data_IF_585785038257
#
_entry.id   IF_585785038257
#
_cell.length_a   1.000
_cell.length_b   1.000
_cell.length_c   1.000
_cell.angle_alpha   90.00
_cell.angle_beta   90.00
_cell.angle_gamma   90.00
#
_symmetry.space_group_name_H-M   'P 1'
#
loop_
_entity.id
_entity.type
_entity.pdbx_description
1 polymer ?
#
# COMPACT_ATOMS: atom_id res chain seq x y z
N UNK A 1 14.00 -20.38 24.14
CA UNK A 1 15.48 -20.07 23.24
C UNK A 1 15.12 -18.29 22.84
N UNK A 2 15.82 -17.52 23.15
CA UNK A 2 15.95 -16.01 22.27
C UNK A 2 15.41 -16.21 20.69
N UNK A 3 14.62 -15.63 20.37
CA UNK A 3 14.06 -15.45 18.60
C UNK A 3 15.58 -15.12 18.21
N UNK A 4 15.71 -15.49 17.13
CA UNK A 4 16.98 -15.03 16.04
C UNK A 4 16.84 -14.08 15.13
N UNK A 5 17.70 -13.22 15.09
CA UNK A 5 17.64 -12.26 14.28
C UNK A 5 17.82 -13.03 12.51
N UNK A 6 16.31 -12.29 11.64
CA UNK A 6 15.98 -12.68 10.42
C UNK A 6 17.07 -12.29 9.46
N UNK A 7 17.51 -13.39 8.27
CA UNK A 7 18.11 -13.34 7.18
C UNK A 7 17.98 -11.91 6.38
N UNK A 8 18.54 -11.68 5.58
CA UNK A 8 18.46 -10.79 4.52
C UNK A 8 19.41 -10.57 3.24
N UNK A 9 18.70 -10.55 1.81
CA UNK A 9 20.02 -10.33 0.97
C UNK A 9 19.79 -8.83 0.57
N UNK A 10 21.35 -8.90 0.01
CA UNK A 10 21.72 -7.32 -0.57
C UNK A 10 21.37 -7.93 -2.12
N UNK A 11 20.73 -6.68 -3.28
CA UNK A 11 20.41 -6.63 -3.91
C UNK A 11 20.93 -5.39 -5.23
N UNK A 12 20.78 -5.27 -6.14
CA UNK A 12 21.32 -3.69 -6.78
C UNK A 12 20.29 -2.53 -6.40
N UNK A 13 19.02 -3.32 -6.22
CA UNK A 13 17.95 -2.71 -5.80
C UNK A 13 17.39 -2.26 -4.27
N UNK A 14 18.56 -2.75 -3.84
CA UNK A 14 18.38 -2.72 -1.98
C UNK A 14 18.33 -3.87 -1.44
N UNK A 15 17.74 -3.64 0.03
CA UNK A 15 17.88 -5.16 0.73
C UNK A 15 16.63 -5.33 1.39
N UNK A 16 16.15 -7.30 1.50
CA UNK A 16 15.31 -6.77 1.65
C UNK A 16 15.23 -8.60 2.90
N UNK A 17 14.24 -8.62 3.25
CA UNK A 17 14.39 -9.79 4.76
C UNK A 17 13.72 -10.97 3.84
N UNK A 18 14.45 -12.22 3.87
CA UNK A 18 14.38 -13.51 3.67
C UNK A 18 13.91 -14.53 4.51
N UNK A 19 13.89 -14.30 5.73
CA UNK A 19 13.41 -15.74 6.78
C UNK A 19 12.72 -14.67 8.09
N UNK A 20 11.78 -15.71 8.77
CA UNK A 20 11.16 -15.12 10.30
C UNK A 20 12.44 -14.49 11.27
N UNK A 21 11.87 -13.90 11.80
CA UNK A 21 12.95 -13.33 12.93
C UNK A 21 12.88 -11.97 13.13
N UNK A 22 13.47 -11.49 14.55
CA UNK A 22 13.65 -9.71 14.59
C UNK A 22 14.74 -9.23 13.42
N UNK A 23 14.18 -7.97 13.06
CA UNK A 23 15.10 -7.39 11.98
C UNK A 23 14.91 -6.04 12.24
N UNK A 24 16.00 -5.60 11.66
CA UNK A 24 15.90 -3.42 11.60
C UNK A 24 16.15 -3.71 9.88
N UNK A 25 15.19 -2.82 9.31
CA UNK A 25 15.57 -2.33 8.18
C UNK A 25 15.26 -0.63 7.96
N UNK A 26 16.12 -0.11 7.55
CA UNK A 26 16.23 1.06 6.86
C UNK A 26 15.69 1.55 5.67
N UNK A 27 14.63 2.20 5.37
CA UNK A 27 13.96 2.22 4.00
C UNK A 27 14.88 2.92 2.75
N UNK A 28 15.94 3.86 2.96
CA UNK A 28 16.78 4.23 2.17
C UNK A 28 17.66 3.16 1.80
N UNK A 29 18.05 2.14 2.86
CA UNK A 29 18.58 0.66 2.03
C UNK A 29 17.43 -0.74 1.07
N UNK A 30 16.30 -0.24 2.31
CA UNK A 30 15.44 -1.22 1.41
C UNK A 30 15.39 -1.56 0.16
N UNK A 31 14.99 -2.46 -0.52
CA UNK A 31 14.23 -2.92 -1.79
C UNK A 31 12.81 -2.46 -2.32
N UNK A 32 12.94 -1.49 -3.39
CA UNK A 32 11.21 -1.59 -3.46
C UNK A 32 10.55 -2.43 -4.30
N UNK A 33 9.37 -2.09 -4.57
CA UNK A 33 8.98 -2.35 -6.06
C UNK A 33 7.90 -1.36 -6.47
N UNK A 34 8.50 -1.07 -7.64
CA UNK A 34 7.63 0.02 -8.42
C UNK A 34 6.66 -0.47 -9.68
N UNK A 35 5.39 0.08 -10.30
CA UNK A 35 4.62 0.08 -11.13
C UNK A 35 4.26 1.60 -11.62
N UNK A 36 5.59 1.22 -12.74
CA UNK A 36 5.16 2.68 -13.84
C UNK A 36 4.34 3.10 -14.26
N UNK A 37 3.18 2.34 -14.79
CA UNK A 37 2.13 2.90 -15.17
C UNK A 37 0.92 3.11 -14.22
N UNK A 38 0.65 2.47 -13.03
CA UNK A 38 -0.12 2.83 -12.05
C UNK A 38 -0.50 2.07 -10.67
N UNK A 39 -0.29 2.68 -9.99
CA UNK A 39 -0.33 2.41 -8.31
C UNK A 39 1.08 2.50 -7.65
N UNK A 40 1.85 3.39 -8.39
CA UNK A 40 2.89 4.31 -7.70
C UNK A 40 3.64 2.99 -7.32
N UNK A 41 4.39 2.91 -6.33
CA UNK A 41 5.79 2.15 -5.59
C UNK A 41 5.24 1.36 -4.42
N UNK A 42 5.40 0.40 -4.00
CA UNK A 42 6.01 -0.06 -2.14
C UNK A 42 7.30 -0.68 -1.49
N UNK A 43 7.79 -0.17 -0.58
CA UNK A 43 8.66 -0.91 0.45
C UNK A 43 7.45 -1.92 0.93
N UNK A 44 8.00 -3.36 0.83
CA UNK A 44 7.46 -4.54 1.40
C UNK A 44 7.99 -4.61 2.34
N UNK A 45 8.00 -4.64 3.78
CA UNK A 45 8.11 -4.92 5.45
C UNK A 45 8.45 -6.03 5.78
N UNK A 46 8.07 -7.14 4.67
CA UNK A 46 7.88 -8.41 5.61
C UNK A 46 8.23 -9.12 4.86
N UNK A 47 8.83 -10.55 5.03
CA UNK A 47 9.71 -11.52 4.07
C UNK A 47 8.76 -12.22 3.47
N UNK A 48 8.47 -12.54 1.92
CA UNK A 48 7.88 -12.88 1.45
C UNK A 48 7.33 -14.51 1.71
N UNK A 49 8.69 -15.17 2.29
CA UNK A 49 8.53 -16.58 2.96
C UNK A 49 8.27 -16.52 4.29
N UNK A 50 7.74 -15.75 5.01
CA UNK A 50 7.37 -15.58 6.42
C UNK A 50 6.54 -14.52 6.66
N UNK A 51 5.54 -14.07 6.10
CA UNK A 51 4.68 -12.63 6.27
C UNK A 51 4.56 -12.62 7.75
N UNK A 52 4.22 -11.41 7.98
CA UNK A 52 3.54 -11.42 9.54
C UNK A 52 1.66 -12.08 9.72
N UNK A 53 1.81 -12.42 11.08
CA UNK A 53 0.63 -13.38 11.31
C UNK A 53 -0.26 -12.53 11.20
N UNK A 54 -0.28 -11.45 12.31
CA UNK A 54 -1.58 -10.59 12.88
C UNK A 54 -1.93 -9.65 11.97
N UNK A 55 -0.57 -9.05 11.31
CA UNK A 55 -1.31 -7.52 10.62
C UNK A 55 0.08 -7.57 9.49
N UNK A 56 0.08 -7.21 8.03
CA UNK A 56 0.83 -6.68 7.18
C UNK A 56 1.02 -5.20 6.77
N UNK A 57 1.81 -5.06 6.62
CA UNK A 57 2.71 -3.70 7.09
C UNK A 57 3.48 -3.35 5.65
N UNK A 58 3.56 -2.11 4.89
CA UNK A 58 4.11 -1.28 4.03
C UNK A 58 3.93 0.00 4.26
N UNK A 59 5.12 0.41 2.96
CA UNK A 59 5.00 1.82 3.04
C UNK A 59 4.66 2.22 1.78
N UNK A 60 3.55 2.59 0.79
CA UNK A 60 3.12 3.06 0.02
C UNK A 60 3.98 4.08 -0.90
N UNK A 61 3.99 4.47 -1.99
CA UNK A 61 4.70 5.62 -2.51
C UNK A 61 3.54 5.83 -3.92
N UNK A 62 2.92 6.79 -3.71
CA UNK A 62 2.07 7.53 -4.70
C UNK A 62 2.21 8.60 -5.29
N UNK A 63 2.45 8.77 -6.69
CA UNK A 63 2.66 10.35 -7.35
C UNK A 63 1.36 11.15 -7.47
N UNK A 64 0.96 12.50 -7.60
CA UNK A 64 -0.35 13.18 -8.29
C UNK A 64 -0.72 12.56 -9.00
N UNK A 65 -2.19 11.66 -8.45
CA UNK A 65 -3.21 11.58 -9.82
C UNK A 65 -2.67 10.30 -9.31
N UNK A 66 -1.79 9.22 -9.21
CA UNK A 66 -2.00 7.94 -8.85
C UNK A 66 -2.81 7.07 -7.72
N UNK A 67 -3.38 6.31 -8.16
CA UNK A 67 -3.98 5.54 -7.05
C UNK A 67 -2.97 4.60 -6.01
N UNK A 68 -3.43 4.50 -4.95
CA UNK A 68 -2.73 3.22 -3.85
C UNK A 68 -3.32 1.85 -4.49
N UNK A 69 -4.49 2.18 -4.90
CA UNK A 69 -5.22 0.67 -4.91
C UNK A 69 -6.46 0.63 -6.15
N UNK A 70 -7.69 -0.26 -6.14
CA UNK A 70 -9.20 0.17 -6.50
C UNK A 70 -9.35 0.34 -5.54
N UNK A 71 -10.59 1.49 -5.32
CA UNK A 71 -12.00 1.18 -4.76
C UNK A 71 -12.14 0.26 -3.72
N UNK A 72 -12.11 0.22 -2.51
CA UNK A 72 -12.30 -1.22 -1.99
C UNK A 72 -12.75 -0.94 -0.67
N UNK A 73 -13.27 -2.09 -0.06
CA UNK A 73 -13.25 -2.44 1.64
C UNK A 73 -12.88 -3.72 1.87
N UNK A 74 -12.20 -3.52 3.29
CA UNK A 74 -11.92 -5.19 3.73
C UNK A 74 -12.90 -5.75 4.76
N UNK A 75 -13.08 -6.52 4.95
CA UNK A 75 -13.34 -7.27 6.01
C UNK A 75 -12.89 -6.75 7.48
N UNK A 76 -11.91 -5.97 8.12
CA UNK A 76 -10.92 -5.96 9.38
C UNK A 76 -10.36 -4.57 9.26
N UNK A 77 -10.16 -3.77 10.22
CA UNK A 77 -9.78 -2.77 10.16
C UNK A 77 -7.70 -2.53 9.39
N UNK A 78 -7.67 -1.33 9.04
CA UNK A 78 -6.79 -0.77 8.38
C UNK A 78 -6.34 0.78 9.13
N UNK A 79 -4.88 0.66 9.12
CA UNK A 79 -4.41 2.27 9.34
C UNK A 79 -3.59 2.35 8.58
N UNK A 80 -3.22 4.37 8.24
CA UNK A 80 -3.09 4.79 7.29
C UNK A 80 -2.27 6.16 7.59
N UNK A 81 -0.65 6.05 7.79
CA UNK A 81 -0.15 7.84 8.36
C UNK A 81 0.77 7.98 7.29
N UNK A 82 0.26 9.39 6.49
CA UNK A 82 1.05 9.66 5.67
C UNK A 82 2.41 10.07 6.37
N UNK A 83 3.67 9.73 6.10
CA UNK A 83 4.51 9.83 6.44
C UNK A 83 5.32 11.55 5.86
N UNK A 84 5.22 11.34 4.49
CA UNK A 84 5.47 13.17 3.50
C UNK A 84 4.16 13.38 2.40
N UNK A 85 5.10 14.76 2.32
CA UNK A 85 3.46 14.68 0.70
C UNK A 85 2.29 14.99 1.37
N UNK A 86 1.56 15.01 0.31
CA UNK A 86 0.17 15.11 0.24
C UNK A 86 -0.71 14.27 -0.51
N UNK A 87 -1.82 13.38 -0.30
CA UNK A 87 -2.66 12.73 -0.97
C UNK A 87 -4.06 13.52 -0.50
N UNK A 88 -5.01 12.56 -1.19
CA UNK A 88 -6.38 12.70 -1.57
C UNK A 88 -6.95 11.08 -0.71
N UNK A 89 -8.25 11.37 0.11
CA UNK A 89 -8.38 10.28 0.75
C UNK A 89 -9.43 10.31 0.45
N UNK A 90 -10.54 8.93 -0.51
CA UNK A 90 -11.90 9.10 -1.53
C UNK A 90 -12.18 7.98 -0.39
N UNK A 91 -13.14 8.29 0.90
CA UNK A 91 -13.61 7.09 1.74
C UNK A 91 -15.24 7.62 2.06
N UNK A 92 -16.40 6.37 1.55
CA UNK A 92 -17.65 6.67 1.35
C UNK A 92 -18.43 7.86 0.75
N UNK A 93 -17.41 7.47 -0.66
CA UNK A 93 -17.69 8.67 -1.79
C UNK A 93 -17.48 10.04 -1.31
N UNK A 94 -16.71 10.17 -0.48
CA UNK A 94 -16.68 11.38 0.28
C UNK A 94 -14.41 11.40 -0.37
N UNK A 95 -14.45 12.84 -0.58
CA UNK A 95 -13.04 13.54 -0.90
C UNK A 95 -12.47 13.69 0.22
N UNK A 96 -11.32 13.64 1.11
CA UNK A 96 -10.53 14.68 2.36
C UNK A 96 -9.28 14.23 1.96
N UNK A 97 -8.46 15.83 1.45
CA UNK A 97 -7.68 16.48 1.44
C UNK A 97 -6.38 15.44 2.95
N UNK A 98 -5.33 15.09 2.61
CA UNK A 98 -4.43 14.15 3.41
C UNK A 98 -3.00 14.94 3.82
N UNK A 99 -2.17 15.34 4.31
CA UNK A 99 -0.81 15.79 4.30
C UNK A 99 -0.33 14.80 5.66
N UNK A 100 0.89 15.67 5.75
CA UNK A 100 1.92 14.87 6.05
C UNK A 100 1.80 14.57 7.48
N UNK A 101 1.62 13.65 8.54
CA UNK A 101 1.21 13.26 10.02
C UNK A 101 -0.12 13.34 10.28
N UNK A 102 -0.93 13.16 8.96
CA UNK A 102 -2.39 12.56 8.85
C UNK A 102 -2.81 11.06 9.07
N UNK A 103 -3.60 10.78 10.50
CA UNK A 103 -3.20 9.51 10.46
C UNK A 103 -5.52 8.99 9.86
N UNK A 104 -5.45 8.42 9.04
CA UNK A 104 -6.59 7.56 8.96
C UNK A 104 -6.78 6.12 9.58
N UNK A 105 -7.90 6.24 10.47
CA UNK A 105 -8.19 4.89 10.81
C UNK A 105 -9.60 4.31 9.63
N UNK A 106 -8.72 3.16 9.53
CA UNK A 106 -10.21 2.73 8.67
C UNK A 106 -11.10 1.52 9.56
N UNK A 107 -12.43 1.50 9.38
CA UNK A 107 -12.97 0.29 10.32
C UNK A 107 -13.12 -0.76 9.58
N UNK A 108 -13.08 -1.78 10.09
CA UNK A 108 -14.00 -2.92 8.73
C UNK A 108 -15.19 -2.56 7.47
N UNK A 109 -15.28 -2.85 6.58
CA UNK A 109 -16.15 -2.75 5.87
C UNK A 109 -16.01 -1.41 5.24
N UNK A 110 -15.29 -0.18 5.39
CA UNK A 110 -15.49 0.90 4.87
C UNK A 110 -14.39 1.34 3.89
N UNK A 111 -15.15 1.77 2.63
CA UNK A 111 -14.74 1.71 1.33
C UNK A 111 -13.88 2.99 1.18
N UNK A 112 -12.65 2.91 0.93
CA UNK A 112 -11.57 3.72 0.61
C UNK A 112 -10.75 3.40 -0.49
N UNK A 113 -10.33 4.72 -0.86
CA UNK A 113 -8.48 4.39 -1.36
C UNK A 113 -8.13 5.89 -1.29
N UNK A 114 -6.63 5.73 -1.51
CA UNK A 114 -6.19 6.67 -1.59
C UNK A 114 -5.25 7.31 -2.88
N UNK A 115 -5.46 8.35 -3.49
CA UNK A 115 -4.19 8.87 -3.91
C UNK A 115 -3.94 10.29 -4.02
N UNK A 116 -2.79 9.99 -4.48
CA UNK A 116 -1.25 10.96 -4.56
C UNK A 116 -2.05 12.34 -4.77
N UNK A 117 -1.49 13.20 -4.29
CA UNK A 117 -2.13 14.89 -4.58
C UNK A 117 -0.52 15.78 -4.46
N UNK A 118 -0.83 17.02 -4.61
CA UNK A 118 0.02 18.30 -4.42
C UNK A 118 1.25 18.43 -5.52
N UNK A 119 2.28 18.69 -5.03
CA UNK A 119 3.73 18.90 -6.39
C UNK A 119 4.11 17.64 -6.74
N UNK A 120 4.35 16.50 -5.41
CA UNK A 120 5.36 15.74 -5.43
C UNK A 120 4.76 14.11 -4.83
N UNK A 121 5.60 13.00 -4.38
CA UNK A 121 5.24 11.91 -4.17
C UNK A 121 5.24 12.03 -2.74
N UNK A 122 3.51 11.05 -2.08
CA UNK A 122 3.46 10.82 -0.96
C UNK A 122 3.54 9.58 -0.40
N UNK A 123 4.11 9.19 0.34
CA UNK A 123 4.60 8.30 1.28
C UNK A 123 3.94 8.06 1.84
N UNK A 124 3.13 6.98 2.14
CA UNK A 124 2.29 6.27 3.30
C UNK A 124 2.52 4.99 3.71
N UNK A 125 2.53 4.84 4.97
CA UNK A 125 2.87 3.62 6.08
C UNK A 125 1.27 3.19 6.46
N UNK A 126 1.37 2.18 5.68
CA UNK A 126 0.13 1.05 5.56
C UNK A 126 0.03 -0.11 6.79
N UNK A 127 -0.95 -0.32 7.52
CA UNK A 127 -1.51 -1.25 8.48
C UNK A 127 -2.47 -1.99 8.51
N UNK A 128 -2.59 -2.93 8.01
CA UNK A 128 -4.14 -4.28 7.89
C UNK A 128 -3.80 -5.33 8.93
N UNK A 129 -5.01 -5.69 9.17
CA UNK A 129 -5.04 -6.90 10.16
C UNK A 129 -5.32 -8.23 9.27
N UNK A 130 -4.87 -9.33 9.27
CA UNK A 130 -4.83 -10.35 8.94
C UNK A 130 -6.14 -11.38 9.38
N UNK A 131 -7.46 -11.33 9.11
CA UNK A 131 -8.20 -12.44 9.52
C UNK A 131 -7.93 -13.64 8.96
N UNK A 132 -8.40 -14.69 9.83
CA UNK A 132 -8.25 -16.10 9.33
C UNK A 132 -9.12 -16.10 7.65
N UNK A 133 -10.10 -15.27 7.25
CA UNK A 133 -10.87 -15.26 6.03
C UNK A 133 -10.95 -13.86 5.90
N UNK A 134 -10.32 -13.55 4.60
CA UNK A 134 -10.08 -12.52 4.03
C UNK A 134 -11.52 -12.51 3.36
N UNK A 135 -11.87 -10.91 3.47
CA UNK A 135 -13.21 -10.51 3.13
C UNK A 135 -13.16 -8.75 2.16
N UNK A 136 -13.11 -8.75 0.88
CA UNK A 136 -12.91 -7.92 0.03
C UNK A 136 -14.18 -7.50 -0.43
N UNK A 137 -14.24 -6.34 -1.05
CA UNK A 137 -15.37 -5.83 -1.75
C UNK A 137 -14.58 -4.57 -2.38
N UNK A 138 -14.74 -4.49 -4.04
CA UNK A 138 -14.59 -3.23 -4.97
C UNK A 138 -15.95 -2.92 -5.79
N UNK A 139 -16.61 -2.24 -5.02
CA UNK A 139 -17.81 -1.32 -5.78
C UNK A 139 -17.32 -0.22 -6.70
N UNK A 140 -18.39 -0.14 -7.88
CA UNK A 140 -18.16 0.84 -9.06
C UNK A 140 -18.23 1.90 -8.50
N UNK A 141 -17.37 3.14 -8.36
CA UNK A 141 -17.52 4.85 -8.06
C UNK A 141 -17.33 5.41 -9.31
N UNK A 142 -18.19 6.39 -9.54
CA UNK A 142 -17.65 7.49 -10.49
C UNK A 142 -16.87 8.42 -9.37
N UNK A 143 -16.80 8.64 -8.24
CA UNK A 143 -16.37 9.71 -7.26
C UNK A 143 -14.22 9.11 -7.72
N UNK A 144 -13.95 7.65 -7.47
CA UNK A 144 -12.60 7.22 -8.08
C UNK A 144 -12.54 6.86 -9.05
N UNK A 145 -13.53 7.23 -10.34
CA UNK A 145 -13.60 6.47 -11.39
C UNK A 145 -12.50 7.57 -12.41
N UNK A 146 -12.39 9.35 -11.83
CA UNK A 146 -11.75 9.83 -12.29
C UNK A 146 -10.63 9.45 -12.30
N UNK A 147 -9.84 9.22 -11.36
CA UNK A 147 -8.89 8.52 -10.74
C UNK A 147 -8.03 7.12 -11.28
N UNK A 148 -9.19 6.59 -12.13
CA UNK A 148 -9.05 5.28 -12.53
C UNK A 148 -9.25 4.13 -11.45
N UNK A 149 -9.59 4.31 -10.45
CA UNK A 149 -9.45 3.70 -9.02
C UNK A 149 -10.72 3.10 -8.98
N UNK A 150 -11.96 3.17 -9.88
CA UNK A 150 -12.85 2.07 -9.57
C UNK A 150 -12.82 0.73 -10.62
N UNK A 151 -13.39 -0.44 -9.82
CA UNK A 151 -13.57 -1.35 -10.46
C UNK A 151 -14.33 -1.08 -11.60
N UNK A 152 -14.43 -2.05 -12.88
CA UNK A 152 -15.35 -1.86 -14.02
C UNK A 152 -16.59 -2.42 -13.86
N UNK A 153 -16.71 -3.53 -12.74
CA UNK A 153 -18.09 -3.93 -12.17
C UNK A 153 -17.70 -4.20 -11.01
N UNK A 154 -18.71 -4.43 -9.81
CA UNK A 154 -18.95 -4.57 -8.49
C UNK A 154 -18.40 -5.77 -8.39
N UNK A 155 -17.53 -6.41 -7.67
CA UNK A 155 -17.02 -7.73 -7.40
C UNK A 155 -16.59 -7.74 -6.12
N UNK A 156 -16.39 -9.50 -5.48
CA UNK A 156 -15.70 -9.75 -3.59
C UNK A 156 -14.42 -10.02 -4.75
N UNK A 157 -13.80 -10.23 -6.01
CA UNK A 157 -13.12 -10.86 -6.59
C UNK A 157 -11.37 -10.44 -6.59
N UNK A 158 -10.85 -9.96 -5.82
CA UNK A 158 -9.43 -9.36 -6.55
C UNK A 158 -8.81 -9.82 -7.57
N UNK A 159 -9.20 -10.75 -8.01
CA UNK A 159 -8.17 -10.84 -9.50
C UNK A 159 -9.46 -10.41 -10.68
N UNK A 160 -10.71 -10.41 -10.61
CA UNK A 160 -11.88 -9.79 -10.93
C UNK A 160 -11.45 -8.08 -10.81
N UNK A 161 -11.34 -8.02 -10.33
CA UNK A 161 -11.48 -6.24 -9.95
C UNK A 161 -9.83 -5.92 -10.47
N UNK A 162 -8.91 -6.50 -9.85
CA UNK A 162 -7.57 -6.13 -10.53
C UNK A 162 -7.39 -6.45 -12.49
N UNK A 163 -7.87 -7.56 -12.94
CA UNK A 163 -7.96 -7.88 -14.56
C UNK A 163 -7.53 -6.86 -15.71
N UNK A 164 -7.80 -5.31 -15.71
CA UNK A 164 -7.71 -4.46 -16.22
C UNK A 164 -6.67 -3.67 -15.54
N UNK A 165 -5.60 -3.73 -14.57
CA UNK A 165 -4.86 -2.92 -14.09
C UNK A 165 -3.82 -2.87 -14.66
N UNK A 166 -3.29 -1.56 -15.20
CA UNK A 166 -1.97 -2.21 -16.53
C UNK A 166 -0.98 -1.88 -15.35
N UNK A 167 0.54 -2.45 -16.28
CA UNK A 167 1.74 -2.82 -15.62
C UNK A 167 1.69 -3.94 -14.77
N UNK A 168 3.02 -4.20 -14.20
CA UNK A 168 3.39 -5.13 -13.48
C UNK A 168 4.40 -4.50 -12.21
N UNK A 169 4.39 -4.85 -11.21
CA UNK A 169 5.25 -4.29 -9.95
C UNK A 169 6.81 -4.73 -10.01
N UNK A 170 8.07 -4.28 -10.37
CA UNK A 170 9.30 -4.66 -10.72
C UNK A 170 10.46 -4.14 -9.38
N UNK A 171 11.32 -4.68 -8.83
CA UNK A 171 12.06 -4.34 -8.13
C UNK A 171 12.61 -2.85 -8.79
N UNK A 172 12.97 -1.96 -8.05
CA UNK A 172 13.40 -0.41 -7.81
C UNK A 172 14.46 0.20 -6.70
N UNK A 173 15.31 0.61 -6.81
CA UNK A 173 15.54 1.63 -6.08
C UNK A 173 15.14 3.30 -6.17
N UNK A 174 14.04 3.21 -4.97
CA UNK A 174 14.02 4.72 -4.87
C UNK A 174 14.99 5.61 -4.32
N UNK A 175 15.23 6.92 -4.37
CA UNK A 175 15.78 7.82 -3.87
C UNK A 175 14.76 8.61 -1.95
N UNK A 176 14.62 7.74 -1.73
CA UNK A 176 13.62 7.98 -0.39
C UNK A 176 14.27 7.07 0.46
N UNK A 177 14.23 7.87 2.04
CA UNK A 177 13.68 9.17 2.49
C UNK A 177 14.39 10.17 1.65
N UNK A 178 13.84 11.46 0.89
CA UNK A 178 14.91 12.27 0.92
C UNK A 178 15.26 13.00 2.15
N UNK A 179 16.60 12.84 2.41
CA UNK A 179 17.02 13.78 3.39
C UNK A 179 17.19 15.78 3.38
#
# INVERSE_FOLDING_TARGET
MPVKEASSEETPYGRYVTSAGWFVLNLADALAVRNEEKGGAMYPLEPREAPFVDFGVNVKIVWPGDPNALYHAEGVQEGFLVLSGECTLIVEEAERPLRQWDYFHCPADTRHVIVGAGDGPCAILMIGARPEVETLRYPVSEVTAKYGASAAKETDEGDEAYADWPGEYLPVRLPWPQR
#
